data_IF_266880647275
#
_entry.id   IF_266880647275
#
_cell.length_a   1.000
_cell.length_b   1.000
_cell.length_c   1.000
_cell.angle_alpha   90.00
_cell.angle_beta   90.00
_cell.angle_gamma   90.00
#
_symmetry.space_group_name_H-M   'P 1'
#
loop_
_entity.id
_entity.type
_entity.pdbx_description
1 polymer ?
#
# COMPACT_ATOMS: atom_id res chain seq x y z
N UNK A 1 -25.04 23.82 -13.95
CA UNK A 1 -24.58 22.95 -14.49
C UNK A 1 -23.17 22.11 -13.13
N UNK A 2 -22.85 23.03 -12.64
CA UNK A 2 -21.39 22.54 -11.68
C UNK A 2 -21.88 21.68 -10.36
N UNK A 3 -23.25 22.02 -9.96
CA UNK A 3 -23.83 21.45 -8.76
C UNK A 3 -24.58 19.94 -9.18
N UNK A 4 -25.14 19.96 -10.13
CA UNK A 4 -25.19 18.39 -11.46
C UNK A 4 -24.38 17.99 -11.31
N UNK A 5 -22.99 18.22 -11.78
CA UNK A 5 -21.62 17.27 -12.11
C UNK A 5 -20.89 16.96 -10.49
N UNK A 6 -21.54 18.09 -9.73
CA UNK A 6 -20.83 17.22 -8.30
C UNK A 6 -21.34 16.50 -7.40
N UNK A 7 -22.75 16.27 -7.79
CA UNK A 7 -23.57 15.43 -6.93
C UNK A 7 -23.83 13.69 -7.56
N UNK A 8 -23.21 14.43 -9.42
CA UNK A 8 -23.13 12.85 -9.70
C UNK A 8 -21.87 12.15 -9.21
N UNK A 9 -20.84 13.19 -9.64
CA UNK A 9 -19.04 12.19 -8.77
C UNK A 9 -19.66 12.06 -7.16
N UNK A 10 -19.72 12.86 -6.56
CA UNK A 10 -20.68 12.08 -5.13
C UNK A 10 -20.86 10.83 -5.17
N UNK A 11 -22.05 10.73 -5.60
CA UNK A 11 -23.47 9.47 -5.69
C UNK A 11 -22.35 8.47 -6.59
N UNK A 12 -21.69 8.68 -7.66
CA UNK A 12 -20.48 7.29 -8.07
C UNK A 12 -19.27 7.53 -7.27
N UNK A 13 -18.85 8.33 -6.20
CA UNK A 13 -17.71 7.44 -5.34
C UNK A 13 -18.49 7.06 -4.28
N UNK A 14 -19.11 6.93 -3.72
CA UNK A 14 -19.77 6.71 -2.72
C UNK A 14 -20.29 5.05 -3.29
N UNK A 15 -21.29 4.88 -4.58
CA UNK A 15 -20.84 3.37 -5.39
C UNK A 15 -20.05 2.68 -5.18
N UNK A 16 -18.72 3.64 -5.44
CA UNK A 16 -17.20 2.65 -5.69
C UNK A 16 -17.15 2.31 -3.95
N UNK A 17 -17.02 3.10 -3.05
CA UNK A 17 -17.05 3.05 -1.61
C UNK A 17 -17.47 1.53 -1.20
N UNK A 18 -18.76 1.80 -1.52
CA UNK A 18 -19.77 0.76 -1.01
C UNK A 18 -19.54 -0.69 -1.46
N UNK A 19 -19.24 -0.25 -2.86
CA UNK A 19 -18.55 -1.81 -3.90
C UNK A 19 -16.92 -2.20 -3.32
N UNK A 20 -16.43 -1.65 -2.76
CA UNK A 20 -15.23 -2.37 -2.38
C UNK A 20 -15.48 -2.48 -0.76
N UNK A 21 -16.23 -1.83 0.38
CA UNK A 21 -16.74 -2.53 1.73
C UNK A 21 -17.35 -3.84 1.17
N UNK A 22 -18.23 -3.86 0.55
CA UNK A 22 -19.19 -5.24 -0.12
C UNK A 22 -18.31 -6.41 -0.74
N UNK A 23 -17.28 -5.45 -1.46
CA UNK A 23 -16.55 -6.30 -2.22
C UNK A 23 -15.00 -7.29 -1.52
N UNK A 24 -14.67 -6.88 -0.28
CA UNK A 24 -13.33 -6.83 0.13
C UNK A 24 -13.13 -8.29 -0.18
N UNK A 25 -14.09 -9.07 0.93
CA UNK A 25 -13.82 -10.79 0.99
C UNK A 25 -13.65 -11.18 -1.01
N UNK A 26 -14.29 -10.44 -1.59
CA UNK A 26 -14.16 -11.15 -3.02
C UNK A 26 -12.58 -10.99 -3.66
N UNK A 27 -12.60 -9.55 -3.25
CA UNK A 27 -11.24 -8.57 -3.83
C UNK A 27 -9.84 -10.00 -3.27
N UNK A 28 -9.52 -10.13 -2.35
CA UNK A 28 -8.45 -11.23 -1.16
C UNK A 28 -8.96 -12.24 -1.69
N UNK A 29 -9.87 -12.75 -2.25
CA UNK A 29 -9.93 -14.04 -2.72
C UNK A 29 -9.58 -14.13 -3.94
N UNK A 30 -9.86 -12.90 -5.16
CA UNK A 30 -9.23 -12.34 -6.28
C UNK A 30 -7.58 -12.10 -6.24
N UNK A 31 -7.33 -11.76 -5.27
CA UNK A 31 -6.01 -11.46 -5.58
C UNK A 31 -5.15 -13.06 -4.84
N UNK A 32 -5.89 -13.78 -4.03
CA UNK A 32 -4.95 -14.82 -3.76
C UNK A 32 -5.15 -16.03 -4.95
N UNK A 33 -6.05 -16.19 -5.59
CA UNK A 33 -5.99 -16.96 -6.68
C UNK A 33 -5.45 -16.06 -7.82
N UNK A 34 -5.33 -14.87 -8.06
CA UNK A 34 -4.36 -14.00 -8.94
C UNK A 34 -2.95 -14.14 -8.84
N UNK A 35 -2.56 -14.03 -7.59
CA UNK A 35 -0.90 -14.17 -7.12
C UNK A 35 -0.63 -15.83 -6.92
N UNK A 36 -1.41 -16.46 -6.55
CA UNK A 36 -0.96 -18.36 -6.38
C UNK A 36 -0.72 -18.54 -7.79
N UNK A 37 -1.29 -18.64 -8.85
CA UNK A 37 -1.34 -18.86 -10.04
C UNK A 37 -0.47 -18.24 -10.84
N UNK A 38 0.13 -17.06 -10.20
CA UNK A 38 1.53 -16.16 -11.22
C UNK A 38 2.85 -16.94 -10.35
N UNK A 39 2.70 -17.45 -9.37
CA UNK A 39 3.40 -18.29 -8.80
C UNK A 39 3.48 -19.91 -9.59
N UNK A 40 2.59 -19.93 -9.51
CA UNK A 40 2.31 -21.36 -9.93
C UNK A 40 2.84 -21.83 -11.67
N UNK A 41 2.47 -20.44 -12.49
CA UNK A 41 3.01 -20.13 -14.15
C UNK A 41 4.33 -19.96 -13.90
N UNK A 42 4.76 -19.12 -12.37
CA UNK A 42 6.34 -18.81 -12.99
C UNK A 42 7.30 -19.77 -12.50
N UNK A 43 6.74 -21.19 -11.88
CA UNK A 43 7.34 -22.37 -11.57
C UNK A 43 7.55 -23.39 -12.68
N UNK A 44 5.98 -23.15 -13.34
CA UNK A 44 6.09 -24.50 -14.64
C UNK A 44 6.78 -23.77 -15.77
N UNK A 45 6.92 -21.90 -15.60
CA UNK A 45 7.45 -21.72 -17.47
C UNK A 45 9.31 -21.59 -16.57
N UNK A 46 9.83 -22.14 -15.83
CA UNK A 46 11.16 -21.55 -14.76
C UNK A 46 12.02 -22.85 -16.10
N UNK A 47 13.48 -21.67 -16.60
CA UNK A 47 13.91 -22.76 -17.31
C UNK A 47 15.27 -23.85 -16.47
N UNK A 48 14.65 -23.02 -15.34
CA UNK A 48 15.63 -24.07 -14.69
C UNK A 48 15.23 -25.50 -14.02
N UNK A 49 15.69 -26.91 -14.65
CA UNK A 49 14.79 -28.16 -14.47
C UNK A 49 15.43 -28.72 -12.87
N UNK A 50 15.58 -28.08 -11.94
CA UNK A 50 15.91 -28.33 -10.47
C UNK A 50 14.68 -28.26 -10.36
N UNK A 51 14.29 -29.07 -8.74
CA UNK A 51 12.99 -28.31 -7.61
C UNK A 51 13.17 -27.56 -7.56
N UNK A 52 12.31 -26.49 -7.24
CA UNK A 52 12.23 -25.14 -6.34
C UNK A 52 12.96 -25.11 -5.15
N UNK A 53 13.82 -24.51 -4.33
CA UNK A 53 14.19 -24.34 -3.55
C UNK A 53 13.04 -24.42 -2.34
N UNK A 54 13.04 -24.87 -1.23
CA UNK A 54 12.30 -24.82 0.32
C UNK A 54 12.12 -23.02 0.33
N UNK A 55 12.85 -22.42 0.17
CA UNK A 55 12.74 -20.86 0.09
C UNK A 55 12.29 -20.01 -0.52
N UNK A 56 12.04 -20.17 -1.52
CA UNK A 56 11.10 -20.13 -2.83
C UNK A 56 10.02 -20.14 -2.75
N UNK A 57 9.40 -21.49 -2.22
CA UNK A 57 8.05 -21.50 -2.36
C UNK A 57 7.66 -20.88 -0.97
N UNK A 58 8.33 -20.47 0.07
CA UNK A 58 8.12 -19.46 1.13
C UNK A 58 8.00 -18.43 1.25
N UNK A 59 9.14 -17.43 0.05
CA UNK A 59 8.89 -16.22 -0.38
C UNK A 59 7.71 -16.07 -1.44
N UNK A 60 7.35 -16.83 -2.73
CA UNK A 60 5.99 -17.30 -2.76
C UNK A 60 4.42 -16.91 -2.16
N UNK A 61 4.44 -17.89 -0.92
CA UNK A 61 3.60 -17.62 0.26
C UNK A 61 3.57 -16.98 0.63
N UNK A 62 4.50 -16.07 1.38
CA UNK A 62 4.37 -14.59 1.61
C UNK A 62 3.81 -14.00 1.44
N UNK A 63 4.81 -13.62 -0.16
CA UNK A 63 3.90 -12.68 -1.29
C UNK A 63 2.72 -12.26 -1.65
N UNK A 64 1.97 -13.85 -1.62
CA UNK A 64 0.14 -14.49 -1.72
C UNK A 64 0.46 -13.92 -0.46
N UNK A 65 0.58 -13.95 0.51
CA UNK A 65 -0.73 -14.07 2.02
C UNK A 65 -0.07 -13.01 2.62
N UNK A 66 0.83 -12.05 2.49
CA UNK A 66 1.02 -10.67 3.22
C UNK A 66 -0.46 -9.37 3.03
N UNK A 67 -0.60 -9.18 1.67
CA UNK A 67 -1.65 -8.39 1.60
C UNK A 67 -2.84 -8.90 2.50
N UNK A 68 -2.68 -10.25 2.18
CA UNK A 68 -4.30 -10.90 3.07
C UNK A 68 -4.46 -10.66 4.20
N UNK A 69 -3.28 -11.23 5.01
CA UNK A 69 -3.09 -11.41 6.44
C UNK A 69 -3.03 -10.26 6.86
N UNK A 70 -2.08 -9.07 6.31
CA UNK A 70 -2.79 -7.72 7.13
C UNK A 70 -3.78 -6.74 6.78
N UNK A 71 -4.90 -6.83 5.61
CA UNK A 71 -6.06 -6.73 5.49
C UNK A 71 -6.92 -7.11 6.74
N UNK A 72 -6.59 -8.38 7.21
CA UNK A 72 -7.24 -9.34 7.83
C UNK A 72 -7.23 -8.78 9.55
N UNK A 73 -6.15 -9.04 9.36
CA UNK A 73 -5.39 -8.34 11.02
C UNK A 73 -6.03 -6.85 11.45
N UNK A 74 -5.75 -5.54 10.28
CA UNK A 74 -6.12 -4.49 10.44
C UNK A 74 -7.52 -4.44 10.31
N UNK A 75 -8.30 -5.31 9.69
CA UNK A 75 -9.72 -5.56 10.12
C UNK A 75 -10.43 -5.29 11.41
N UNK A 76 -9.64 -6.13 11.98
CA UNK A 76 -10.17 -6.28 13.40
C UNK A 76 -9.45 -5.42 14.07
N UNK A 77 -7.98 -4.94 13.68
CA UNK A 77 -7.78 -3.71 14.39
C UNK A 77 -8.50 -2.58 14.90
N UNK A 78 -9.03 -2.28 13.45
CA UNK A 78 -9.79 -0.93 13.27
C UNK A 78 -11.41 -1.70 13.62
N UNK A 79 -11.87 -2.34 13.64
CA UNK A 79 -13.29 -2.65 13.62
C UNK A 79 -14.06 -1.69 14.80
N UNK A 80 -13.43 -0.71 15.73
CA UNK A 80 -13.88 0.40 16.47
C UNK A 80 -12.53 1.88 15.03
N UNK A 81 -12.08 1.84 14.45
CA UNK A 81 -11.47 2.97 13.74
C UNK A 81 -11.73 4.35 14.44
N UNK A 82 -13.18 4.60 14.12
CA UNK A 82 -13.15 5.83 14.28
C UNK A 82 -13.05 6.32 15.83
N UNK A 83 -13.13 5.11 16.72
CA UNK A 83 -13.22 5.36 18.16
C UNK A 83 -11.31 5.47 18.38
N UNK A 84 -9.95 5.41 18.05
CA UNK A 84 -8.88 5.76 17.69
C UNK A 84 -9.22 7.18 18.45
N UNK A 85 -8.05 7.86 19.14
CA UNK A 85 -7.91 8.61 19.58
C UNK A 85 -7.29 9.19 18.55
N UNK A 86 -7.01 10.40 17.80
CA UNK A 86 -6.70 11.00 16.84
C UNK A 86 -5.52 11.85 17.41
N UNK A 87 -4.52 11.17 16.98
CA UNK A 87 -2.80 11.39 17.18
C UNK A 87 -2.75 12.49 16.60
N UNK A 88 -2.03 13.72 17.88
CA UNK A 88 -2.36 15.63 17.20
C UNK A 88 -1.28 15.64 16.74
N UNK A 89 -0.98 15.40 15.36
CA UNK A 89 -0.37 16.29 14.74
C UNK A 89 -0.55 17.70 14.68
N UNK A 90 -0.51 18.29 15.73
CA UNK A 90 -0.68 19.70 15.66
C UNK A 90 0.12 21.06 15.21
N UNK A 91 -0.37 20.86 13.58
CA UNK A 91 -0.74 22.08 12.44
C UNK A 91 -1.66 23.05 13.07
N UNK A 92 -1.23 23.71 13.63
CA UNK A 92 -1.87 24.84 14.43
C UNK A 92 -3.10 24.60 14.70
N UNK A 93 -3.42 24.80 16.48
CA UNK A 93 -4.64 24.71 16.93
C UNK A 93 -5.51 26.29 17.04
N UNK A 94 -4.67 27.47 16.45
CA UNK A 94 -5.91 27.99 16.40
C UNK A 94 -6.90 28.80 15.44
N UNK A 95 -6.05 27.83 13.89
CA UNK A 95 -7.29 27.52 12.78
C UNK A 95 -8.03 26.91 12.28
N UNK A 96 -8.38 25.76 13.60
CA UNK A 96 -9.22 24.68 13.87
C UNK A 96 -9.91 24.58 15.15
N UNK A 97 -11.48 24.14 15.05
CA UNK A 97 -12.16 23.76 16.01
C UNK A 97 -12.04 22.10 15.65
N UNK A 98 -12.22 21.69 17.42
CA UNK A 98 -12.27 20.50 17.65
C UNK A 98 -13.67 20.31 17.65
N UNK A 99 -13.78 18.96 16.56
CA UNK A 99 -15.33 18.14 17.02
C UNK A 99 -15.38 17.12 17.69
N UNK A 100 -15.91 16.51 18.99
CA UNK A 100 -16.81 15.86 19.49
C UNK A 100 -17.00 14.89 18.23
N UNK A 101 -16.37 13.45 18.54
CA UNK A 101 -16.71 12.65 17.33
C UNK A 101 -17.92 12.47 16.87
N UNK A 102 -18.97 12.11 17.86
CA UNK A 102 -20.31 12.44 17.35
C UNK A 102 -20.87 13.86 16.42
N UNK A 103 -20.67 14.83 16.65
CA UNK A 103 -20.40 15.71 15.18
C UNK A 103 -19.80 15.63 14.13
N UNK A 104 -18.98 15.46 14.19
CA UNK A 104 -17.65 14.96 13.31
C UNK A 104 -18.72 13.99 12.47
N UNK A 105 -18.42 12.66 13.07
CA UNK A 105 -19.62 11.40 12.32
C UNK A 105 -21.17 12.32 11.55
N UNK A 106 -21.69 13.14 12.17
CA UNK A 106 -22.80 13.78 11.53
C UNK A 106 -22.93 14.77 10.46
N UNK A 107 -21.48 15.04 10.05
CA UNK A 107 -20.62 16.08 9.59
C UNK A 107 -21.22 15.48 7.68
N UNK A 108 -21.81 16.54 7.09
CA UNK A 108 -21.83 16.09 5.37
C UNK A 108 -20.84 15.31 4.84
N UNK A 109 -19.15 16.16 5.58
CA UNK A 109 -17.96 15.98 4.86
C UNK A 109 -17.21 14.49 5.58
N UNK A 110 -17.43 14.07 6.33
CA UNK A 110 -17.46 12.92 7.31
C UNK A 110 -17.16 11.76 5.96
N UNK A 111 -16.57 10.84 6.23
CA UNK A 111 -16.01 9.65 5.33
C UNK A 111 -15.16 9.31 4.18
N UNK A 112 -14.88 8.63 3.45
CA UNK A 112 -14.43 7.97 2.82
C UNK A 112 -14.71 8.91 1.45
N UNK A 113 -15.42 9.58 1.04
CA UNK A 113 -15.77 9.99 -0.41
C UNK A 113 -15.11 10.78 -1.22
N UNK A 114 -15.53 10.98 -2.45
CA UNK A 114 -14.85 12.29 -3.19
C UNK A 114 -13.03 11.26 -3.89
N UNK A 115 -12.47 12.33 -3.70
CA UNK A 115 -10.98 12.16 -3.78
C UNK A 115 -10.31 11.15 -2.91
N UNK A 116 -10.90 10.51 -1.81
CA UNK A 116 -10.28 9.83 -0.79
C UNK A 116 -10.46 8.48 -1.42
N UNK A 117 -11.41 8.12 -2.15
CA UNK A 117 -11.59 6.98 -2.86
C UNK A 117 -11.09 6.72 -3.55
N UNK A 118 -9.95 7.90 -4.72
CA UNK A 118 -9.27 7.30 -5.52
C UNK A 118 -7.84 6.82 -4.92
N UNK A 119 -7.59 7.46 -3.43
CA UNK A 119 -6.80 7.53 -2.80
C UNK A 119 -6.61 5.95 -2.77
N UNK A 120 -8.05 5.44 -1.57
CA UNK A 120 -8.06 4.11 -1.56
C UNK A 120 -7.59 2.93 -2.67
N UNK A 121 -8.38 3.92 -4.06
CA UNK A 121 -7.69 3.05 -5.40
C UNK A 121 -6.37 2.95 -5.40
N UNK A 122 -5.92 3.76 -5.45
CA UNK A 122 -4.58 4.10 -5.25
C UNK A 122 -3.24 2.91 -4.34
N UNK A 123 -3.78 2.56 -3.11
CA UNK A 123 -3.25 2.37 -2.62
C UNK A 123 -3.79 0.28 -2.87
N UNK A 124 -4.73 0.33 -3.36
CA UNK A 124 -4.38 -1.08 -3.89
C UNK A 124 -3.97 -1.33 -4.87
N UNK A 125 -3.48 -0.32 -5.92
CA UNK A 125 -3.24 -0.55 -6.95
C UNK A 125 -1.16 -0.43 -6.96
N UNK A 126 -1.34 0.43 -5.35
CA UNK A 126 0.12 0.09 -5.48
C UNK A 126 0.85 -1.26 -4.64
N UNK A 127 -0.64 -1.72 -4.32
CA UNK A 127 -0.09 -3.22 -3.62
C UNK A 127 0.11 -4.84 -4.85
N UNK A 128 -1.12 -3.90 -6.13
CA UNK A 128 -0.60 -5.35 -7.21
C UNK A 128 0.51 -4.32 -8.21
N UNK A 129 1.02 -3.33 -8.40
CA UNK A 129 1.88 -2.83 -9.23
C UNK A 129 3.37 -3.62 -8.78
N UNK A 130 3.67 -3.27 -7.32
CA UNK A 130 4.50 -3.93 -6.54
C UNK A 130 4.62 -5.37 -6.31
N UNK A 131 3.48 -6.36 -6.13
CA UNK A 131 3.85 -7.78 -6.59
C UNK A 131 4.15 -8.20 -7.94
N UNK A 132 3.51 -7.06 -8.93
CA UNK A 132 3.94 -7.58 -10.60
C UNK A 132 5.45 -7.09 -10.91
N UNK A 133 5.99 -6.31 -10.48
CA UNK A 133 6.88 -5.61 -10.53
C UNK A 133 8.04 -6.44 -9.40
N UNK A 134 8.03 -7.52 -8.34
CA UNK A 134 8.10 -8.54 -8.16
C UNK A 134 8.51 -9.74 -9.01
N UNK A 135 7.88 -10.03 -9.13
CA UNK A 135 7.63 -11.08 -10.58
C UNK A 135 8.69 -11.01 -11.34
N UNK A 136 8.20 -9.77 -11.91
CA UNK A 136 9.04 -9.32 -13.28
C UNK A 136 10.84 -9.28 -12.94
N UNK A 137 10.52 -8.99 -11.77
CA UNK A 137 12.53 -8.95 -11.53
C UNK A 137 13.31 -9.70 -11.05
N UNK A 138 12.46 -11.05 -10.56
CA UNK A 138 12.91 -12.21 -10.16
C UNK A 138 12.37 -13.57 -10.85
N UNK A 139 13.38 -14.26 -11.40
CA UNK A 139 13.47 -15.64 -12.32
C UNK A 139 12.62 -16.76 -10.81
N UNK A 140 12.13 -17.81 -10.97
CA UNK A 140 12.22 -18.46 -10.34
C UNK A 140 13.99 -19.20 -10.07
N UNK A 141 13.88 -19.73 -8.71
CA UNK A 141 15.71 -19.96 -8.34
C UNK A 141 15.25 -21.66 -8.02
N UNK A 142 16.19 -22.09 -8.35
CA UNK A 142 16.42 -23.28 -8.08
C UNK A 142 17.76 -23.47 -6.37
N UNK A 143 17.74 -25.02 -6.24
CA UNK A 143 19.14 -24.46 -4.74
C UNK A 143 20.31 -23.65 -4.73
N UNK A 144 20.95 -23.64 -6.02
CA UNK A 144 21.88 -23.49 -6.15
C UNK A 144 21.96 -22.43 -6.97
N UNK A 145 22.24 -20.84 -5.87
CA UNK A 145 22.48 -19.59 -7.27
C UNK A 145 23.19 -18.87 -6.19
N UNK A 146 23.99 -17.83 -7.23
CA UNK A 146 25.07 -16.95 -6.51
C UNK A 146 24.16 -16.05 -5.35
N UNK A 147 25.79 -16.02 -4.50
CA UNK A 147 25.23 -15.38 -3.52
C UNK A 147 24.58 -13.98 -3.64
N UNK A 148 24.81 -13.00 -4.50
CA UNK A 148 23.91 -11.83 -5.06
C UNK A 148 22.48 -12.03 -4.77
N UNK A 149 22.30 -13.12 -5.92
CA UNK A 149 20.43 -13.71 -6.33
C UNK A 149 20.31 -13.75 -5.45
N UNK A 150 20.63 -14.59 -4.28
CA UNK A 150 20.23 -15.18 -3.14
C UNK A 150 19.89 -13.65 -2.06
N UNK A 151 20.85 -12.89 -1.96
CA UNK A 151 20.31 -11.36 -1.13
C UNK A 151 19.63 -10.86 -2.22
N UNK A 152 19.60 -10.92 -3.49
CA UNK A 152 18.80 -9.97 -4.38
C UNK A 152 17.13 -10.53 -3.89
N UNK A 153 16.97 -11.89 -4.08
CA UNK A 153 15.62 -12.24 -3.94
C UNK A 153 15.23 -12.22 -2.41
N UNK A 154 16.06 -12.11 -1.18
CA UNK A 154 15.73 -12.33 0.33
C UNK A 154 15.06 -10.18 -0.11
N UNK A 155 15.95 -9.60 -0.18
CA UNK A 155 15.84 -7.96 0.19
C UNK A 155 14.40 -7.62 -0.63
N UNK A 156 14.29 -8.24 -1.94
CA UNK A 156 13.31 -7.82 -3.02
C UNK A 156 11.79 -8.25 -1.88
N UNK A 157 12.08 -9.66 -1.71
CA UNK A 157 10.98 -10.03 -0.87
C UNK A 157 10.50 -9.71 0.30
N UNK A 158 11.23 -9.41 0.89
CA UNK A 158 10.80 -8.70 1.94
C UNK A 158 10.74 -7.00 1.55
N UNK A 159 11.32 -6.07 0.34
CA UNK A 159 10.38 -5.28 0.58
C UNK A 159 8.46 -5.14 -0.21
N UNK A 160 8.75 -6.35 -1.06
CA UNK A 160 7.05 -6.43 -1.57
C UNK A 160 6.16 -6.86 -0.57
N UNK A 161 6.53 -7.96 0.75
CA UNK A 161 5.68 -8.71 1.62
C UNK A 161 5.13 -7.19 2.83
N UNK A 162 7.05 -6.60 2.95
CA UNK A 162 6.81 -5.72 3.87
C UNK A 162 5.56 -4.23 3.47
N UNK A 163 5.88 -3.91 2.24
CA UNK A 163 4.99 -2.79 1.90
C UNK A 163 3.76 -2.96 1.53
N UNK A 164 3.51 -4.51 0.75
CA UNK A 164 2.29 -5.17 0.31
C UNK A 164 0.97 -4.92 1.51
N UNK A 165 1.50 -5.48 2.37
CA UNK A 165 1.32 -5.62 3.94
C UNK A 165 0.75 -3.82 4.40
N UNK A 166 2.14 -3.34 4.32
CA UNK A 166 1.61 -1.99 5.01
C UNK A 166 0.33 -1.35 3.99
N UNK A 167 1.00 -1.36 2.83
CA UNK A 167 -0.37 -0.49 2.30
C UNK A 167 -1.64 -0.78 2.48
N UNK A 168 -1.75 -2.35 2.88
CA UNK A 168 -3.57 -3.18 2.89
C UNK A 168 -3.65 -2.52 4.65
N UNK A 169 -2.53 -2.55 5.36
CA UNK A 169 -2.70 -2.07 6.66
C UNK A 169 -3.48 -0.45 6.76
N UNK A 170 -2.86 0.37 5.70
CA UNK A 170 -2.72 1.73 5.45
C UNK A 170 -4.70 1.77 3.92
N UNK A 171 -5.00 0.87 3.52
CA UNK A 171 -6.02 0.77 2.93
C UNK A 171 -7.19 0.41 4.10
N UNK A 172 -6.60 -0.64 4.41
CA UNK A 172 -7.92 -0.71 6.12
C UNK A 172 -8.15 0.32 7.00
N UNK A 173 -7.33 1.20 7.21
CA UNK A 173 -7.49 2.60 7.81
C UNK A 173 -8.23 3.55 7.42
N UNK A 174 -7.76 4.02 6.71
CA UNK A 174 -8.42 4.72 5.25
C UNK A 174 -10.13 4.23 5.52
N UNK A 175 -10.06 3.15 5.09
CA UNK A 175 -11.53 2.62 4.69
C UNK A 175 -12.36 2.61 6.20
N UNK A 176 -11.85 2.02 7.51
CA UNK A 176 -12.58 2.24 8.88
C UNK A 176 -12.73 3.66 9.36
N UNK A 177 -12.37 4.62 8.50
CA UNK A 177 -11.77 5.90 9.05
C UNK A 177 -10.84 6.12 10.57
N UNK A 178 -10.33 5.43 10.07
CA UNK A 178 -9.03 5.60 11.40
C UNK A 178 -8.29 6.92 11.46
N UNK A 179 -8.08 7.64 12.45
CA UNK A 179 -7.44 8.59 12.78
C UNK A 179 -5.84 8.83 12.30
N UNK A 180 -5.41 7.52 12.70
CA UNK A 180 -4.11 6.89 12.74
C UNK A 180 -3.48 6.82 11.12
N UNK A 181 -4.60 7.00 10.12
CA UNK A 181 -4.20 6.80 8.49
C UNK A 181 -3.39 7.95 8.24
N UNK A 182 -3.82 9.18 8.40
CA UNK A 182 -3.05 10.23 7.70
C UNK A 182 -1.14 10.23 7.82
N UNK A 183 -1.21 10.33 9.55
CA UNK A 183 0.07 9.77 9.64
C UNK A 183 0.91 8.52 9.64
N UNK A 184 -0.33 7.64 9.35
CA UNK A 184 1.04 6.25 9.46
C UNK A 184 0.96 6.37 8.05
N UNK A 185 0.37 6.15 7.25
CA UNK A 185 0.73 6.60 5.79
C UNK A 185 1.91 7.31 4.94
N UNK A 186 2.09 8.48 5.72
CA UNK A 186 3.38 9.32 5.55
C UNK A 186 4.50 8.66 6.64
N UNK A 187 4.64 7.79 7.54
CA UNK A 187 5.62 7.11 7.98
C UNK A 187 6.00 5.95 6.91
N UNK A 188 4.98 5.13 6.23
CA UNK A 188 4.62 3.95 5.61
C UNK A 188 5.87 4.61 3.53
N UNK A 189 5.23 5.45 3.67
CA UNK A 189 6.26 6.42 2.23
C UNK A 189 7.86 6.62 2.95
N UNK A 190 7.52 7.12 4.09
CA UNK A 190 9.51 7.48 4.84
C UNK A 190 10.10 6.02 4.62
N UNK A 191 9.46 4.94 5.30
CA UNK A 191 9.82 3.62 5.10
C UNK A 191 10.14 3.08 4.13
N UNK A 192 9.58 3.83 3.10
CA UNK A 192 9.67 2.92 1.65
C UNK A 192 10.75 3.31 1.25
N UNK A 193 10.90 4.72 0.87
CA UNK A 193 12.00 5.17 0.40
C UNK A 193 13.22 4.92 0.78
N UNK A 194 13.40 4.49 2.62
CA UNK A 194 14.43 3.91 3.20
C UNK A 194 14.61 3.00 2.59
N UNK A 195 13.44 1.82 2.89
CA UNK A 195 13.77 0.41 1.93
C UNK A 195 14.41 0.26 0.82
N UNK A 196 13.88 1.29 -0.27
CA UNK A 196 14.83 1.23 -1.59
C UNK A 196 16.11 1.99 -1.68
N UNK A 197 16.64 2.95 -0.25
CA UNK A 197 17.72 3.10 -0.42
C UNK A 197 19.01 1.25 0.19
N UNK A 198 17.82 0.92 1.22
CA UNK A 198 18.44 -0.34 1.81
C UNK A 198 18.67 -1.39 0.64
N UNK A 199 17.88 -1.78 0.19
CA UNK A 199 18.09 -2.32 -0.97
C UNK A 199 19.34 -2.22 -2.24
N UNK A 200 19.13 -0.95 -2.72
CA UNK A 200 20.54 -1.00 -3.37
C UNK A 200 21.90 -0.77 -2.27
N UNK A 201 21.90 -0.52 -1.17
CA UNK A 201 22.88 -0.75 -0.37
C UNK A 201 23.14 -2.49 -0.42
N UNK A 202 22.01 -2.83 0.03
CA UNK A 202 22.56 -4.96 0.01
C UNK A 202 22.97 -4.98 -1.13
N UNK A 203 22.45 -5.27 -2.00
CA UNK A 203 22.52 -5.68 -3.54
C UNK A 203 24.69 -4.64 -4.26
N UNK A 204 24.53 -3.78 -4.07
CA UNK A 204 26.34 -3.12 -4.24
C UNK A 204 26.85 -3.32 -3.11
N UNK A 205 26.91 -4.15 -2.29
CA UNK A 205 28.01 -4.65 -1.21
C UNK A 205 28.16 -6.08 -1.30
N UNK A 206 27.40 -6.83 -3.01
CA UNK A 206 27.79 -8.59 -3.29
C UNK A 206 28.58 -8.41 -4.25
N UNK A 207 29.79 -9.06 -4.43
CA UNK A 207 30.81 -9.11 -5.33
C UNK A 207 30.38 -9.83 -6.41
N UNK A 208 30.56 -9.54 -7.72
CA UNK A 208 30.15 -10.24 -8.94
C UNK A 208 29.19 -9.72 -9.66
N UNK A 209 28.61 -8.85 -8.45
CA UNK A 209 26.83 -8.61 -9.39
C UNK A 209 27.18 -8.42 -10.97
N UNK A 210 26.32 -9.21 -11.79
CA UNK A 210 26.37 -8.63 -13.42
C UNK A 210 26.16 -7.38 -13.67
N UNK A 211 26.52 -6.38 -14.24
CA UNK A 211 26.35 -5.13 -14.62
C UNK A 211 24.79 -4.98 -15.18
N UNK A 212 24.06 -5.64 -16.26
CA UNK A 212 23.21 -6.20 -16.72
C UNK A 212 22.23 -5.84 -15.35
N UNK A 213 22.28 -6.60 -14.59
CA UNK A 213 21.87 -6.88 -13.18
C UNK A 213 21.83 -5.27 -12.60
N UNK A 214 22.98 -4.83 -12.07
CA UNK A 214 23.31 -3.94 -11.18
C UNK A 214 22.23 -2.55 -12.12
N UNK A 215 22.03 -2.46 -13.14
CA UNK A 215 21.38 -1.22 -14.14
C UNK A 215 19.79 -1.67 -14.04
N UNK A 216 19.40 -2.89 -14.22
CA UNK A 216 18.18 -3.24 -14.25
C UNK A 216 17.59 -2.99 -12.66
N UNK A 217 18.20 -3.07 -11.95
CA UNK A 217 17.79 -3.20 -10.04
C UNK A 217 18.07 -1.71 -10.21
N UNK A 218 19.17 -0.24 -10.36
CA UNK A 218 18.67 1.01 -10.82
C UNK A 218 17.37 1.64 -11.03
N UNK A 219 16.65 1.09 -12.38
CA UNK A 219 15.94 1.42 -12.96
C UNK A 219 14.54 0.70 -11.80
N UNK A 220 14.38 -0.10 -11.64
CA UNK A 220 13.31 -0.57 -10.89
C UNK A 220 13.50 0.12 -9.16
N UNK A 221 14.23 0.52 -8.54
CA UNK A 221 13.90 1.46 -7.79
C UNK A 221 14.19 2.61 -7.81
N UNK A 222 14.73 3.11 -8.64
CA UNK A 222 14.31 4.87 -9.09
C UNK A 222 12.55 4.42 -9.74
N UNK A 223 12.54 3.79 -10.34
CA UNK A 223 10.80 3.81 -10.83
C UNK A 223 10.04 3.39 -9.52
N UNK A 224 10.02 2.76 -8.56
CA UNK A 224 9.50 2.95 -7.07
C UNK A 224 9.42 4.55 -6.38
N UNK A 225 11.25 4.49 -5.88
CA UNK A 225 11.09 6.29 -5.75
C UNK A 225 10.46 7.42 -6.29
N UNK A 226 10.21 7.34 -8.10
CA UNK A 226 9.20 8.13 -8.70
C UNK A 226 7.73 8.41 -8.17
N UNK A 227 7.34 6.41 -8.12
CA UNK A 227 6.17 6.40 -8.03
C UNK A 227 5.93 6.80 -6.30
N UNK A 228 6.23 6.78 -5.32
CA UNK A 228 6.02 6.90 -4.31
C UNK A 228 6.28 8.12 -3.81
N UNK A 229 7.05 9.13 -4.71
CA UNK A 229 7.60 11.16 -4.73
C UNK A 229 5.72 11.18 -5.10
N UNK A 230 5.72 10.78 -6.65
CA UNK A 230 4.01 11.09 -7.26
C UNK A 230 2.89 11.09 -5.91
N UNK A 231 2.76 9.90 -5.28
CA UNK A 231 2.03 9.46 -4.32
C UNK A 231 1.90 10.88 -3.17
N UNK A 232 3.19 10.51 -2.86
CA UNK A 232 2.92 11.92 -1.73
C UNK A 232 2.77 13.34 -2.20
N UNK A 233 3.01 13.81 -3.22
CA UNK A 233 3.18 15.18 -3.78
C UNK A 233 1.36 15.35 -4.48
N UNK A 234 0.92 14.00 -4.64
CA UNK A 234 -0.33 14.08 -4.79
C UNK A 234 -1.34 14.08 -3.65
N UNK A 235 -0.90 12.66 -2.35
CA UNK A 235 -2.27 12.97 -1.54
C UNK A 235 -1.85 13.44 -0.03
N UNK A 236 -0.39 14.08 0.00
CA UNK A 236 0.23 14.58 1.50
C UNK A 236 -0.65 16.26 1.38
N UNK A 237 -0.75 16.53 0.15
CA UNK A 237 -1.53 18.06 0.23
C UNK A 237 -2.85 18.23 0.69
N UNK A 238 -3.66 17.17 -0.03
CA UNK A 238 -4.92 16.68 0.00
C UNK A 238 -5.13 16.22 1.68
N UNK A 239 -4.14 15.56 2.29
CA UNK A 239 -4.53 15.03 3.76
C UNK A 239 -3.77 16.06 4.32
N UNK A 240 -3.10 17.04 4.09
CA UNK A 240 -2.73 18.49 5.21
C UNK A 240 -3.81 19.16 5.17
N UNK A 241 -4.29 20.04 4.16
CA UNK A 241 -5.37 20.78 3.80
C UNK A 241 -6.84 20.35 3.47
N UNK A 242 -7.30 19.49 3.13
CA UNK A 242 -8.64 19.09 2.61
C UNK A 242 -9.66 19.29 4.14
N UNK A 243 -10.53 19.74 4.36
CA UNK A 243 -11.56 19.91 4.81
C UNK A 243 -12.24 18.80 5.32
N UNK A 244 -12.28 17.63 4.33
CA UNK A 244 -13.09 16.08 4.16
C UNK A 244 -11.72 15.31 5.25
N UNK A 245 -10.63 15.53 5.00
CA UNK A 245 -9.51 14.72 5.55
C UNK A 245 -9.68 15.64 7.22
N UNK A 246 -9.71 16.58 7.41
CA UNK A 246 -9.70 17.04 8.68
C UNK A 246 -10.57 16.61 9.36
N UNK A 247 -11.94 16.91 9.07
CA UNK A 247 -13.21 16.34 9.80
C UNK A 247 -13.49 14.72 9.98
N UNK A 248 -12.79 13.84 9.06
CA UNK A 248 -12.80 12.97 8.94
C UNK A 248 -11.80 11.81 9.89
N UNK A 249 -10.23 12.20 9.88
CA UNK A 249 -9.24 11.68 10.08
C UNK A 249 -9.04 12.33 11.74
N UNK A 250 -9.08 13.57 11.51
CA UNK A 250 -8.67 14.75 12.32
C UNK A 250 -9.91 15.18 13.58
N UNK A 251 -10.89 15.17 13.57
CA UNK A 251 -12.37 15.59 13.91
C UNK A 251 -12.19 16.96 13.81
N UNK A 252 -11.87 17.74 13.07
CA UNK A 252 -11.62 19.27 13.47
C UNK A 252 -12.18 19.63 11.93
N UNK A 253 -12.90 20.93 12.14
CA UNK A 253 -13.25 22.42 10.73
C UNK A 253 -12.18 23.62 11.26
N UNK A 254 -12.17 23.78 10.21
CA UNK A 254 -11.40 25.03 9.70
C UNK A 254 -12.41 26.64 10.85
N UNK A 255 -11.99 27.01 11.49
CA UNK A 255 -12.75 28.56 12.41
C UNK A 255 -13.10 29.38 11.89
#
# INVERSE_FOLDING_TARGET
MLTAARHHFDARSRALLLSIEGGLSRMMLAWGVLVTAACGLRIATSPVAASPAAATWICYALVAAAPIGSMLAALHWFRDGAGIGAGALALDRRRYRALPLAQAQAHPLYGASGLMVSLLVGLLVTIALRTFEYFAALPALAANVPAWLAVLQFVLTLDVVLFTGLYAVAFVAALRNAPIFPPMLAMIWAADLAMQLGVAQAVSAQADVPVAVGTALHRLLDGHVVKVLASVGLWMPYLLLSTRANVTYRHRLPS
#
